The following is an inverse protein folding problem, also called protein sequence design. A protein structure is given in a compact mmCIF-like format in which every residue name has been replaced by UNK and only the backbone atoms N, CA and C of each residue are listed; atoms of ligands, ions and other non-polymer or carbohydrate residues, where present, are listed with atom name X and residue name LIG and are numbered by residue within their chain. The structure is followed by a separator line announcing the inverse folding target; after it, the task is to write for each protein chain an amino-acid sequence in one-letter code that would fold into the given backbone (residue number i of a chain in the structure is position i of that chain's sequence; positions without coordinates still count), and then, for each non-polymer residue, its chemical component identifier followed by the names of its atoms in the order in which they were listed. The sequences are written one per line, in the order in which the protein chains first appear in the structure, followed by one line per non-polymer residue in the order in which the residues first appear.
data_IF_046197625277
#
_entry.id   IF_046197625277
#
_cell.length_a   1.000
_cell.length_b   1.000
_cell.length_c   1.000
_cell.angle_alpha   90.00
_cell.angle_beta   90.00
_cell.angle_gamma   90.00
#
_symmetry.space_group_name_H-M   'P 1'
#
loop_
_entity.id
_entity.type
_entity.pdbx_description
1 polymer ?
#
# COMPACT_ATOMS: atom_id res chain seq x y z
N UNK A 1 48.33 -12.45 43.05
CA UNK A 1 47.29 -13.47 42.29
C UNK A 1 45.38 -13.29 41.74
N UNK A 2 45.34 -12.41 43.48
CA UNK A 2 43.73 -11.76 43.34
C UNK A 2 43.57 -10.88 42.27
N UNK A 3 44.74 -9.57 41.98
CA UNK A 3 44.45 -8.78 41.34
C UNK A 3 43.85 -9.00 40.06
N UNK A 4 44.50 -10.10 39.77
CA UNK A 4 44.42 -9.79 38.40
C UNK A 4 43.01 -10.93 38.15
N UNK A 5 43.03 -11.25 38.82
CA UNK A 5 41.17 -11.98 38.53
C UNK A 5 39.92 -11.44 38.73
N UNK A 6 40.70 -10.28 39.64
CA UNK A 6 39.22 -9.21 39.36
C UNK A 6 39.53 -8.36 38.26
N UNK A 7 40.51 -7.84 37.89
CA UNK A 7 41.07 -7.35 36.44
C UNK A 7 40.03 -8.34 35.39
N UNK A 8 40.50 -9.52 35.06
CA UNK A 8 39.67 -10.46 34.24
C UNK A 8 38.10 -10.49 34.02
N UNK A 9 37.91 -10.65 35.46
CA UNK A 9 35.89 -10.18 35.88
C UNK A 9 35.76 -9.04 35.53
N UNK A 10 36.51 -7.79 35.51
CA UNK A 10 35.62 -6.70 35.13
C UNK A 10 35.93 -6.79 34.00
N UNK A 11 37.08 -7.13 32.91
CA UNK A 11 36.72 -6.90 31.18
C UNK A 11 35.74 -7.92 30.37
N UNK A 12 35.70 -8.67 31.48
CA UNK A 12 34.77 -9.76 30.83
C UNK A 12 33.58 -9.51 31.14
N UNK A 13 32.71 -8.71 32.18
CA UNK A 13 31.66 -8.01 32.47
C UNK A 13 31.45 -6.60 31.42
N UNK A 14 32.35 -5.93 31.23
CA UNK A 14 32.57 -4.40 30.36
C UNK A 14 32.76 -5.03 28.70
N UNK A 15 32.91 -6.31 28.12
CA UNK A 15 32.65 -6.72 26.80
C UNK A 15 31.06 -7.44 26.95
N UNK A 16 31.00 -7.75 28.30
CA UNK A 16 29.80 -8.43 27.71
C UNK A 16 28.31 -7.19 27.50
N UNK A 17 28.46 -6.01 28.15
CA UNK A 17 28.14 -4.99 28.26
C UNK A 17 27.66 -4.60 27.17
N UNK A 18 29.06 -4.27 26.65
CA UNK A 18 29.65 -3.97 24.84
C UNK A 18 29.00 -4.16 24.21
N UNK A 19 28.86 -5.85 24.15
CA UNK A 19 27.82 -6.68 22.74
C UNK A 19 26.40 -6.08 23.20
N UNK A 20 25.48 -6.33 24.53
CA UNK A 20 24.39 -6.09 24.49
C UNK A 20 23.92 -4.64 23.74
N UNK A 21 24.90 -3.72 24.21
CA UNK A 21 24.39 -2.37 23.54
C UNK A 21 24.53 -2.27 21.99
N UNK A 22 25.71 -2.84 21.11
CA UNK A 22 25.86 -3.16 19.87
C UNK A 22 24.18 -3.67 19.17
N UNK A 23 23.96 -5.12 19.90
CA UNK A 23 22.85 -6.01 19.28
C UNK A 23 21.71 -4.65 19.78
N UNK A 24 21.41 -4.10 20.98
CA UNK A 24 20.15 -3.39 20.71
C UNK A 24 20.47 -2.13 19.77
N UNK A 25 21.28 -1.80 19.60
CA UNK A 25 21.50 -0.97 18.28
C UNK A 25 21.19 -1.09 17.22
N UNK A 26 21.65 -2.16 16.49
CA UNK A 26 21.72 -2.88 15.26
C UNK A 26 19.64 -3.42 14.81
N UNK A 27 19.40 -3.79 16.78
CA UNK A 27 17.42 -4.18 15.82
C UNK A 27 16.97 -3.20 16.07
N UNK A 28 17.50 -1.99 16.38
CA UNK A 28 16.37 -0.70 16.75
C UNK A 28 16.58 0.02 15.25
N UNK A 29 17.69 0.34 14.58
CA UNK A 29 18.11 0.46 13.23
C UNK A 29 17.39 -0.32 12.28
N UNK A 30 17.44 -2.11 12.36
CA UNK A 30 16.19 -2.49 11.43
C UNK A 30 14.58 -1.84 11.81
N UNK A 31 14.29 -2.06 12.64
CA UNK A 31 12.96 -1.48 13.11
C UNK A 31 12.58 -0.04 12.57
N UNK A 32 13.56 1.01 12.45
CA UNK A 32 13.64 2.28 12.27
C UNK A 32 13.12 1.91 10.62
N UNK A 33 13.94 1.04 9.74
CA UNK A 33 13.61 1.08 8.14
C UNK A 33 12.49 0.16 7.46
N UNK A 34 12.01 -0.07 8.48
CA UNK A 34 10.57 -0.42 8.03
C UNK A 34 9.28 0.54 8.58
N UNK A 35 9.23 1.16 6.97
CA UNK A 35 7.91 2.39 7.03
C UNK A 35 7.13 1.55 7.23
N UNK A 36 5.78 1.25 8.33
CA UNK A 36 4.90 0.65 8.55
C UNK A 36 3.65 1.06 8.60
N UNK A 37 2.74 0.90 7.46
CA UNK A 37 1.58 2.09 7.05
C UNK A 37 0.41 1.12 7.82
N UNK A 38 -0.29 1.80 8.76
CA UNK A 38 -1.23 0.73 9.49
C UNK A 38 -3.00 1.27 9.08
N UNK A 39 -3.79 0.54 8.82
CA UNK A 39 -4.94 0.33 8.22
C UNK A 39 -5.96 -0.73 8.50
N UNK A 40 -6.73 -0.41 8.54
CA UNK A 40 -7.89 -1.25 8.68
C UNK A 40 -8.26 -2.53 8.21
N UNK A 41 -7.80 -1.86 6.44
CA UNK A 41 -8.37 -3.11 5.18
C UNK A 41 -6.92 -2.53 4.20
N UNK A 42 -6.07 -3.37 3.80
CA UNK A 42 -5.75 -3.58 2.44
C UNK A 42 -6.24 -3.92 1.00
N UNK A 43 -5.67 -3.47 0.50
CA UNK A 43 -6.68 -3.73 -0.72
C UNK A 43 -6.00 -3.64 -1.94
N UNK A 44 -5.88 -5.40 -2.77
CA UNK A 44 -4.62 -5.69 -3.50
C UNK A 44 -5.59 -5.25 -5.05
N UNK A 45 -4.82 -4.74 -5.78
CA UNK A 45 -6.12 -4.50 -7.15
C UNK A 45 -6.41 -3.32 -7.27
N UNK A 46 -6.05 -1.96 -8.27
CA UNK A 46 -7.25 -1.51 -8.43
C UNK A 46 -7.98 -1.01 -10.02
N UNK A 47 -8.17 -2.47 -10.12
CA UNK A 47 -9.65 -2.20 -11.00
C UNK A 47 -10.55 -2.45 -10.55
N UNK A 48 -11.98 -2.46 -11.56
CA UNK A 48 -13.27 -2.01 -11.17
C UNK A 48 -13.74 -2.53 -9.49
N UNK A 49 -13.60 -3.61 -9.68
CA UNK A 49 -13.58 -4.29 -8.18
C UNK A 49 -13.17 -3.37 -6.70
N UNK A 50 -11.99 -3.37 -6.57
CA UNK A 50 -11.03 -2.93 -6.16
C UNK A 50 -11.39 -1.05 -5.79
N UNK A 51 -11.42 -0.70 -6.91
CA UNK A 51 -11.51 0.52 -6.94
C UNK A 51 -12.95 1.00 -6.16
N UNK A 52 -14.11 -0.15 -6.48
CA UNK A 52 -15.14 0.29 -5.84
C UNK A 52 -15.16 -0.35 -4.24
N UNK A 53 -14.39 -1.31 -3.99
CA UNK A 53 -14.25 -1.39 -2.54
C UNK A 53 -13.75 -0.43 -1.75
N UNK A 54 -12.71 0.22 -2.22
CA UNK A 54 -11.98 1.31 -1.84
C UNK A 54 -12.70 2.91 -1.63
N UNK A 55 -13.77 2.91 -2.56
CA UNK A 55 -14.71 3.92 -2.49
C UNK A 55 -15.40 3.66 -0.75
N UNK A 56 -16.15 2.36 -1.56
CA UNK A 56 -17.32 2.21 0.04
C UNK A 56 -16.83 1.95 0.70
N UNK A 57 -15.97 1.47 1.16
CA UNK A 57 -14.91 1.43 2.33
C UNK A 57 -14.75 2.79 3.26
N UNK A 58 -13.81 3.64 1.90
CA UNK A 58 -13.00 4.78 2.86
C UNK A 58 -14.15 5.83 3.20
N UNK A 59 -15.33 6.26 2.27
CA UNK A 59 -16.15 6.86 1.96
C UNK A 59 -17.61 6.27 2.54
N UNK A 60 -17.91 5.37 2.41
CA UNK A 60 -19.68 5.59 2.98
C UNK A 60 -19.50 4.57 4.29
N UNK A 61 -18.33 3.59 4.34
CA UNK A 61 -17.99 2.98 6.16
C UNK A 61 -17.06 3.56 6.65
N UNK A 62 -16.79 4.35 6.81
CA UNK A 62 -15.32 4.91 7.29
C UNK A 62 -14.64 4.42 7.88
N UNK A 63 -13.91 2.91 6.96
CA UNK A 63 -12.92 2.29 7.26
C UNK A 63 -11.48 2.89 6.61
N UNK A 64 -10.64 2.81 7.69
CA UNK A 64 -9.07 2.71 6.52
C UNK A 64 -8.47 2.08 5.67
N UNK A 65 -8.16 2.30 4.64
CA UNK A 65 -7.70 1.86 3.66
C UNK A 65 -6.03 2.31 2.97
N UNK A 66 -5.92 1.45 2.59
CA UNK A 66 -4.71 1.08 1.71
C UNK A 66 -5.12 0.32 0.50
N UNK A 67 -5.03 1.27 -0.78
CA UNK A 67 -5.04 0.42 -2.01
C UNK A 67 -3.68 -0.02 -3.00
N UNK A 68 -3.45 -1.05 -3.31
CA UNK A 68 -1.99 -1.15 -3.34
C UNK A 68 -2.38 -1.61 -4.89
N UNK A 69 -2.24 -1.33 -6.46
CA UNK A 69 -2.20 -1.54 -8.06
C UNK A 69 -0.44 -1.76 -8.18
N UNK A 70 -0.47 -2.45 -9.49
CA UNK A 70 1.03 -2.88 -9.72
C UNK A 70 1.15 -1.65 -10.83
N UNK A 71 0.24 -1.49 -11.46
CA UNK A 71 0.17 -0.42 -12.56
C UNK A 71 0.40 1.21 -11.97
N UNK A 72 0.82 2.07 -12.92
CA UNK A 72 1.17 3.41 -12.07
C UNK A 72 0.04 4.52 -12.45
N UNK A 73 -1.48 3.36 -12.67
CA UNK A 73 -3.15 3.74 -13.22
C UNK A 73 -3.80 2.78 -12.80
N UNK A 74 -4.88 3.35 -12.26
CA UNK A 74 -6.38 2.65 -11.79
C UNK A 74 -6.96 1.97 -13.52
N UNK A 75 -7.69 0.39 -13.26
CA UNK A 75 -8.55 0.42 -13.93
C UNK A 75 -8.18 -1.03 -14.24
N UNK A 76 -7.27 -1.59 -14.96
CA UNK A 76 -6.61 -2.58 -15.53
C UNK A 76 -7.45 -2.56 -16.40
N UNK A 77 -8.36 -3.67 -16.70
CA UNK A 77 -8.72 -3.69 -18.60
C UNK A 77 -9.43 -3.10 -18.69
N UNK A 78 -9.57 -1.67 -18.27
CA UNK A 78 -10.49 -0.64 -18.58
C UNK A 78 -9.47 0.25 -19.12
N UNK A 79 -8.74 0.07 -20.16
CA UNK A 79 -7.83 1.42 -21.05
C UNK A 79 -8.08 1.83 -22.04
N UNK A 80 -8.20 2.93 -21.80
CA UNK A 80 -8.42 3.82 -22.87
C UNK A 80 -6.73 3.82 -24.01
N UNK A 81 -6.76 3.47 -24.93
CA UNK A 81 -5.84 3.91 -26.08
C UNK A 81 -6.34 5.58 -26.15
N UNK A 82 -5.64 6.68 -26.36
CA UNK A 82 -5.64 7.40 -27.54
C UNK A 82 -4.79 7.67 -28.63
N UNK A 83 -5.46 7.32 -29.78
CA UNK A 83 -4.54 7.58 -31.30
C UNK A 83 -4.03 8.70 -31.36
N UNK A 84 -2.53 8.41 -31.70
CA UNK A 84 -1.82 9.64 -32.19
C UNK A 84 -2.78 10.65 -33.47
N UNK A 85 -2.61 11.91 -33.32
CA UNK A 85 -3.00 12.49 -34.38
C UNK A 85 -4.43 12.78 -34.76
N UNK A 86 -5.20 12.28 -34.19
CA UNK A 86 -6.76 12.51 -34.40
C UNK A 86 -7.22 12.31 -33.02
N UNK A 87 -6.66 12.28 -31.50
CA UNK A 87 -7.33 12.87 -30.48
C UNK A 87 -8.64 11.89 -30.22
N UNK A 88 -8.89 10.51 -31.41
CA UNK A 88 -9.61 9.58 -30.94
C UNK A 88 -9.38 8.23 -29.84
N UNK A 89 -10.50 8.13 -29.24
CA UNK A 89 -10.16 7.03 -27.84
C UNK A 89 -10.22 5.71 -28.19
N UNK A 90 -9.79 4.75 -28.11
CA UNK A 90 -10.30 3.46 -28.03
C UNK A 90 -10.63 2.93 -26.94
N UNK A 91 -11.14 1.97 -26.65
CA UNK A 91 -11.09 1.39 -25.14
C UNK A 91 -10.66 -0.22 -25.91
N UNK A 92 -9.26 -1.09 -25.29
CA UNK A 92 -8.61 -2.10 -24.84
C UNK A 92 -9.07 -2.91 -23.91
N UNK A 93 -10.27 -3.53 -23.84
CA UNK A 93 -10.03 -4.14 -22.93
C UNK A 93 -11.75 -4.47 -22.47
N UNK A 94 -12.46 -3.36 -21.77
CA UNK A 94 -13.88 -3.37 -21.07
C UNK A 94 -14.88 -2.71 -22.47
N UNK A 95 -15.59 -3.53 -23.10
CA UNK A 95 -15.99 -2.83 -24.19
C UNK A 95 -17.68 -2.27 -23.69
N UNK A 96 -18.03 -3.11 -22.60
CA UNK A 96 -19.36 -2.56 -22.43
C UNK A 96 -19.52 -2.38 -20.51
N UNK A 97 -20.36 -1.80 -20.64
CA UNK A 97 -20.94 -1.71 -19.26
C UNK A 97 -22.55 -2.62 -19.08
N UNK A 98 -22.45 -3.31 -18.35
CA UNK A 98 -24.15 -3.62 -18.01
C UNK A 98 -24.52 -2.48 -17.41
N UNK A 99 -25.47 -1.62 -17.95
CA UNK A 99 -26.22 -0.42 -17.19
C UNK A 99 -27.71 -0.99 -16.52
N UNK A 100 -26.81 -1.22 -14.68
CA UNK A 100 -27.33 -1.56 -14.09
C UNK A 100 -27.12 -0.55 -12.53
N UNK A 101 -28.12 -0.31 -11.98
CA UNK A 101 -28.35 0.52 -10.86
C UNK A 101 -27.50 0.81 -10.06
N UNK A 102 -26.16 0.08 -9.80
CA UNK A 102 -25.24 -0.20 -9.14
C UNK A 102 -24.40 0.91 -9.74
N UNK A 103 -23.79 0.12 -11.26
CA UNK A 103 -22.81 0.78 -11.91
C UNK A 103 -23.13 2.04 -12.33
N UNK A 104 -24.58 2.98 -12.93
CA UNK A 104 -24.86 4.30 -12.67
C UNK A 104 -24.55 5.00 -11.07
N UNK A 105 -25.20 4.40 -9.99
CA UNK A 105 -24.68 5.50 -9.18
C UNK A 105 -23.76 5.17 -8.83
N UNK A 106 -22.95 4.50 -8.62
CA UNK A 106 -21.14 4.63 -8.83
C UNK A 106 -20.30 5.36 -9.32
N UNK A 107 -20.71 5.83 -10.77
CA UNK A 107 -20.55 6.39 -11.76
C UNK A 107 -21.12 7.92 -11.51
N UNK A 108 -22.11 8.37 -11.34
CA UNK A 108 -23.16 9.74 -11.03
C UNK A 108 -22.34 10.01 -9.74
N UNK A 109 -21.71 9.41 -8.73
CA UNK A 109 -21.50 9.89 -7.29
C UNK A 109 -20.19 10.87 -7.86
N UNK A 110 -19.27 10.50 -8.57
CA UNK A 110 -18.47 11.31 -9.60
C UNK A 110 -18.69 12.70 -10.39
N UNK A 111 -20.03 13.05 -10.60
CA UNK A 111 -20.77 13.57 -11.33
C UNK A 111 -20.24 13.66 -12.73
N UNK A 112 -20.20 12.53 -13.18
CA UNK A 112 -19.86 11.43 -14.55
C UNK A 112 -21.20 11.25 -15.16
N UNK A 113 -21.28 11.20 -16.24
CA UNK A 113 -22.40 11.10 -17.13
C UNK A 113 -22.08 9.64 -17.51
N UNK A 114 -23.10 8.44 -17.55
CA UNK A 114 -23.00 7.43 -18.28
C UNK A 114 -23.84 7.03 -19.79
N UNK A 115 -22.67 8.10 -20.82
CA UNK A 115 -23.07 8.20 -22.31
C UNK A 115 -22.98 6.80 -23.34
N UNK A 116 -23.90 6.52 -23.98
CA UNK A 116 -24.00 5.11 -24.38
C UNK A 116 -22.70 4.80 -25.09
#
# INVERSE_FOLDING_TARGET
MWANTLSLIALTLYLALAIAEFDAQALSQVESQVDVVEKDVAIIGGGAAGTYAAVRLSQDLNTTIELIEQQARLGVHVETYTVPETNTTLEHGVQFYVRDGLAVNFVERFGLDITQ
#
